data_IF_765536331408
#
_entry.id   IF_765536331408
#
_cell.length_a   1.000
_cell.length_b   1.000
_cell.length_c   1.000
_cell.angle_alpha   90.00
_cell.angle_beta   90.00
_cell.angle_gamma   90.00
#
_symmetry.space_group_name_H-M   'P 1'
#
loop_
_entity.id
_entity.type
_entity.pdbx_description
1 polymer ?
#
# COMPACT_ATOMS: atom_id res chain seq x y z
N UNK A 1 25.45 -20.24 -40.63
CA UNK A 1 25.88 -18.82 -40.71
C UNK A 1 24.22 -17.97 -40.46
N UNK A 2 24.03 -18.51 -39.19
CA UNK A 2 23.29 -17.43 -38.16
C UNK A 2 22.30 -16.42 -39.08
N UNK A 3 20.85 -17.10 -38.25
CA UNK A 3 20.24 -16.00 -38.63
C UNK A 3 18.65 -16.33 -38.01
N UNK A 4 18.62 -17.28 -36.95
CA UNK A 4 17.32 -17.73 -36.40
C UNK A 4 17.67 -17.83 -35.06
N UNK A 5 18.21 -16.44 -33.83
CA UNK A 5 18.29 -16.85 -32.65
C UNK A 5 17.23 -16.10 -32.12
N UNK A 6 16.59 -15.22 -32.64
CA UNK A 6 16.04 -13.70 -31.69
C UNK A 6 14.80 -13.50 -31.98
N UNK A 7 13.70 -14.56 -31.70
CA UNK A 7 12.27 -14.00 -31.50
C UNK A 7 11.54 -14.72 -30.25
N UNK A 8 12.28 -14.78 -28.87
CA UNK A 8 11.59 -15.25 -27.77
C UNK A 8 11.83 -13.99 -26.91
N UNK A 9 11.51 -12.45 -27.29
CA UNK A 9 11.42 -11.26 -26.22
C UNK A 9 11.12 -11.83 -25.12
N UNK A 10 11.09 -12.66 -24.07
CA UNK A 10 11.14 -12.54 -22.81
C UNK A 10 10.76 -11.43 -22.07
N UNK A 11 9.37 -11.53 -22.25
CA UNK A 11 8.54 -10.30 -21.28
C UNK A 11 8.55 -10.28 -20.00
N UNK A 12 10.02 -10.11 -19.67
CA UNK A 12 10.77 -10.27 -18.19
C UNK A 12 9.66 -9.10 -17.57
N UNK A 13 8.63 -9.40 -16.97
CA UNK A 13 7.94 -8.04 -15.94
C UNK A 13 9.37 -7.50 -15.07
N UNK A 14 10.05 -6.99 -15.84
CA UNK A 14 10.80 -5.62 -14.36
C UNK A 14 10.01 -5.32 -13.39
N UNK A 15 10.63 -6.20 -12.30
CA UNK A 15 9.95 -5.69 -11.12
C UNK A 15 11.04 -4.25 -10.63
N UNK A 16 9.98 -2.95 -10.91
CA UNK A 16 10.78 -1.61 -11.02
C UNK A 16 10.59 -1.69 -9.06
N UNK A 17 12.00 -1.63 -8.39
CA UNK A 17 11.76 -1.05 -7.16
C UNK A 17 12.03 0.65 -6.77
N UNK A 18 11.29 1.33 -6.89
CA UNK A 18 11.40 2.95 -6.69
C UNK A 18 11.87 3.12 -5.28
N UNK A 19 12.59 4.66 -5.26
CA UNK A 19 12.91 4.80 -3.61
C UNK A 19 11.37 5.73 -3.29
N UNK A 20 11.15 6.09 -2.19
CA UNK A 20 9.91 6.14 -1.54
C UNK A 20 9.70 7.71 -1.82
N UNK A 21 9.23 8.66 -2.53
CA UNK A 21 8.50 9.58 -2.76
C UNK A 21 8.59 10.60 -1.94
N UNK A 22 9.64 11.66 -2.07
CA UNK A 22 9.68 12.60 -1.16
C UNK A 22 8.35 13.73 -0.68
N UNK A 23 7.15 13.82 -1.56
CA UNK A 23 6.22 13.98 -1.91
C UNK A 23 5.19 13.27 -1.60
N UNK A 24 4.61 13.15 -0.27
CA UNK A 24 3.17 12.32 0.07
C UNK A 24 3.84 11.09 0.42
N UNK A 25 4.91 10.70 1.13
CA UNK A 25 5.49 9.60 1.80
C UNK A 25 4.24 8.66 1.91
N UNK A 26 4.91 7.29 1.68
CA UNK A 26 3.94 6.21 2.62
C UNK A 26 3.76 6.19 3.68
N UNK A 27 2.69 5.58 4.32
CA UNK A 27 2.94 5.25 6.03
C UNK A 27 4.37 4.98 6.56
N UNK A 28 4.60 5.13 7.77
CA UNK A 28 5.31 4.31 8.67
C UNK A 28 5.18 3.16 8.29
N UNK A 29 6.57 2.42 8.26
CA UNK A 29 6.80 0.61 7.92
C UNK A 29 5.75 0.05 9.28
N UNK A 30 5.33 -1.15 9.48
CA UNK A 30 4.08 -1.66 9.26
C UNK A 30 3.71 -3.20 9.54
N UNK A 31 3.76 -3.59 10.43
CA UNK A 31 3.37 -5.55 10.13
C UNK A 31 1.55 -5.46 10.50
N UNK A 32 0.86 -6.09 10.08
CA UNK A 32 -0.17 -6.73 10.28
C UNK A 32 -1.48 -5.32 10.71
N UNK A 33 -1.11 -4.84 9.60
CA UNK A 33 -2.08 -3.76 8.83
C UNK A 33 -3.11 -4.47 8.21
N UNK A 34 -4.57 -4.09 8.24
CA UNK A 34 -5.58 -4.28 7.46
C UNK A 34 -5.62 -3.14 6.26
N UNK A 35 -5.48 -4.45 5.16
CA UNK A 35 -5.58 -3.64 3.77
C UNK A 35 -6.35 -4.10 2.97
N UNK A 36 -7.73 -3.20 2.43
CA UNK A 36 -8.61 -3.55 1.43
C UNK A 36 -8.59 -2.85 0.04
N UNK A 37 -8.89 -3.45 -0.91
CA UNK A 37 -8.58 -2.72 -2.37
C UNK A 37 -10.29 -2.51 -2.44
N UNK A 38 -10.56 -0.96 -3.59
CA UNK A 38 -11.39 -0.53 -3.96
C UNK A 38 -11.11 -0.43 -5.11
N UNK A 39 -11.20 -1.53 -6.64
CA UNK A 39 -10.19 -1.44 -7.82
C UNK A 39 -11.18 -0.31 -8.67
N UNK A 40 -12.36 0.06 -8.13
CA UNK A 40 -13.40 0.45 -8.97
C UNK A 40 -13.15 1.92 -8.60
N UNK A 41 -12.45 2.44 -7.43
CA UNK A 41 -12.11 3.68 -7.61
C UNK A 41 -10.68 4.27 -7.16
N UNK A 42 -9.79 3.18 -7.56
CA UNK A 42 -8.37 3.23 -7.77
C UNK A 42 -7.81 3.13 -6.16
N UNK A 43 -8.36 2.73 -5.19
CA UNK A 43 -7.94 2.98 -4.21
C UNK A 43 -7.48 1.96 -3.43
N UNK A 44 -6.58 1.80 -2.46
CA UNK A 44 -6.38 0.95 -1.79
C UNK A 44 -6.32 1.62 0.13
N UNK A 45 -6.65 1.13 0.67
CA UNK A 45 -7.46 1.48 2.14
C UNK A 45 -6.45 0.72 3.12
N UNK A 46 -5.63 1.56 4.35
CA UNK A 46 -4.50 0.53 5.02
C UNK A 46 -5.34 1.40 6.44
N UNK A 47 -5.20 0.63 7.70
CA UNK A 47 -5.80 1.27 8.93
C UNK A 47 -4.90 -0.05 9.66
N UNK A 48 -4.64 0.56 10.47
CA UNK A 48 -3.67 0.68 11.98
C UNK A 48 -2.37 -0.43 11.75
N UNK A 49 -2.21 -1.50 12.16
CA UNK A 49 -0.59 -2.48 12.32
C UNK A 49 0.04 -1.82 13.33
N UNK A 50 1.34 -2.32 13.36
CA UNK A 50 2.43 -1.71 14.33
C UNK A 50 4.37 -1.84 13.88
N UNK A 51 4.57 -1.10 14.31
CA UNK A 51 6.20 -1.17 13.51
C UNK A 51 6.79 -2.01 14.99
N UNK A 52 6.19 -2.34 15.58
CA UNK A 52 6.96 -3.02 16.61
C UNK A 52 6.06 -3.42 18.00
N UNK A 53 6.23 -4.36 18.91
CA UNK A 53 4.55 -5.19 19.57
C UNK A 53 4.37 -3.57 20.69
N UNK A 54 5.16 -2.83 21.01
CA UNK A 54 4.96 -1.71 21.90
C UNK A 54 3.83 -0.36 21.36
N UNK A 55 3.60 -0.58 20.07
CA UNK A 55 3.11 0.71 19.48
C UNK A 55 2.07 0.01 18.65
N UNK A 56 1.03 0.37 18.76
CA UNK A 56 -0.06 0.13 17.53
C UNK A 56 -0.26 1.20 16.95
N UNK A 57 -0.88 1.11 15.43
CA UNK A 57 -1.34 2.05 15.05
C UNK A 57 -2.93 2.51 14.80
N UNK A 58 -3.65 3.49 14.90
CA UNK A 58 -4.83 3.64 14.64
C UNK A 58 -5.33 4.74 13.70
N UNK A 59 -4.21 4.89 12.56
CA UNK A 59 -4.57 5.70 11.71
C UNK A 59 -4.83 4.98 10.24
N UNK A 60 -5.46 5.61 9.34
CA UNK A 60 -6.18 5.76 8.26
C UNK A 60 -5.43 6.28 7.21
N UNK A 61 -4.71 5.02 6.23
CA UNK A 61 -4.15 5.92 4.91
C UNK A 61 -4.76 5.17 3.67
N UNK A 62 -4.32 6.15 2.20
CA UNK A 62 -5.29 5.87 1.26
C UNK A 62 -4.48 5.73 0.15
N UNK A 63 -4.10 4.75 -0.19
CA UNK A 63 -3.44 4.90 -1.54
C UNK A 63 -4.30 4.86 -2.74
N UNK A 64 -4.01 5.93 -3.53
CA UNK A 64 -4.26 6.13 -5.00
C UNK A 64 -3.23 5.33 -5.74
N UNK A 65 -3.38 4.58 -6.67
CA UNK A 65 -3.57 3.20 -7.45
C UNK A 65 -3.36 3.79 -8.68
N UNK A 66 -3.84 4.95 -9.56
CA UNK A 66 -3.83 5.84 -10.48
C UNK A 66 -2.76 7.07 -10.33
N UNK A 67 -2.53 7.80 -9.15
CA UNK A 67 -1.76 8.37 -9.51
C UNK A 67 -0.73 8.32 -8.63
N UNK A 68 -0.26 6.67 -7.52
CA UNK A 68 0.54 6.02 -6.85
C UNK A 68 1.08 7.25 -5.67
N UNK A 69 -0.03 7.78 -5.49
CA UNK A 69 0.45 8.72 -4.21
C UNK A 69 -0.23 8.15 -2.86
N UNK A 70 0.34 8.23 -1.48
CA UNK A 70 -0.64 8.13 -0.43
C UNK A 70 -1.18 9.29 0.26
N UNK A 71 -2.21 9.31 0.44
CA UNK A 71 -2.98 10.18 1.50
C UNK A 71 -3.20 9.79 2.95
N UNK A 72 -2.87 10.62 4.01
CA UNK A 72 -3.24 10.07 5.24
C UNK A 72 -5.40 10.69 5.29
N UNK A 73 -5.48 9.74 5.92
CA UNK A 73 -7.24 10.21 5.79
C UNK A 73 -7.78 10.14 7.31
N UNK A 74 -8.14 11.25 7.77
CA UNK A 74 -8.51 11.76 8.56
C UNK A 74 -10.29 12.15 8.82
N UNK A 75 -10.83 11.07 9.96
CA UNK A 75 -12.29 11.14 9.89
C UNK A 75 -12.99 12.14 10.41
N UNK A 76 -13.93 12.85 9.23
CA UNK A 76 -14.37 13.91 9.82
C UNK A 76 -15.34 13.85 10.86
N UNK A 77 -16.04 12.74 11.31
CA UNK A 77 -17.59 12.35 12.65
C UNK A 77 -16.32 11.89 13.54
N UNK A 78 -14.70 12.13 14.07
CA UNK A 78 -14.16 11.40 15.40
C UNK A 78 -14.17 10.39 15.91
N UNK A 79 -15.31 9.46 15.29
CA UNK A 79 -15.35 8.00 15.49
C UNK A 79 -14.61 7.42 14.73
N UNK A 80 -13.08 7.23 14.91
CA UNK A 80 -12.01 6.72 14.33
C UNK A 80 -12.45 5.26 15.20
N UNK A 81 -11.61 4.18 14.74
CA UNK A 81 -12.23 2.68 15.06
C UNK A 81 -10.67 2.73 16.45
N UNK A 82 -10.53 1.85 17.26
CA UNK A 82 -9.32 1.98 18.23
C UNK A 82 -8.22 1.57 17.68
N UNK A 83 -7.12 1.45 18.10
CA UNK A 83 -6.05 1.53 17.67
C UNK A 83 -6.13 -0.54 17.57
N UNK A 84 -6.16 -0.83 16.02
CA UNK A 84 -6.25 -2.23 15.98
C UNK A 84 -4.99 -2.83 15.09
N UNK A 85 -4.69 -3.99 15.11
CA UNK A 85 -4.07 -4.90 14.29
C UNK A 85 -4.54 -6.21 14.73
N UNK A 86 -3.82 -7.07 13.46
CA UNK A 86 -4.40 -8.80 13.41
C UNK A 86 -6.37 -9.31 13.25
N UNK A 87 -6.69 -7.58 12.80
CA UNK A 87 -8.12 -7.35 11.95
C UNK A 87 -8.18 -8.04 11.02
N UNK A 88 -8.88 -8.90 11.14
CA UNK A 88 -9.69 -9.55 9.59
C UNK A 88 -11.05 -9.11 9.38
N UNK A 89 -10.99 -8.83 8.00
CA UNK A 89 -12.93 -8.85 7.52
C UNK A 89 -13.30 -9.84 7.95
N UNK A 90 -14.51 -9.95 8.65
CA UNK A 90 -15.42 -11.08 8.58
C UNK A 90 -16.53 -11.23 7.67
#
# INVERSE_FOLDING_TARGET
>A
MWLIVFLFSSFSCELIIERIPSTNPPPYYRSFSLMESYPNRYFIILYGGFPDPSSIFGDVWLFNTKDEIWNKLVPSNGVIPGKFYFSCKV
#
